data_IF_761489753843
#
_entry.id   IF_761489753843
#
_cell.length_a   1.000
_cell.length_b   1.000
_cell.length_c   1.000
_cell.angle_alpha   90.00
_cell.angle_beta   90.00
_cell.angle_gamma   90.00
#
_symmetry.space_group_name_H-M   'P 1'
#
loop_
_entity.id
_entity.type
_entity.pdbx_description
1 polymer ?
#
# COMPACT_ATOMS: atom_id res chain seq x y z
N UNK A 1 -37.82 57.70 -24.44
CA UNK A 1 -36.12 57.22 -23.77
C UNK A 1 -36.36 55.57 -23.27
N UNK A 2 -35.36 54.65 -23.46
CA UNK A 2 -35.30 53.47 -23.57
C UNK A 2 -34.09 53.63 -22.57
N UNK A 3 -34.56 52.76 -21.32
CA UNK A 3 -33.05 51.88 -20.37
C UNK A 3 -32.42 51.38 -19.94
N UNK A 4 -31.25 51.62 -20.27
CA UNK A 4 -30.17 50.33 -21.15
C UNK A 4 -30.57 49.31 -19.76
N UNK A 5 -30.54 48.26 -20.09
CA UNK A 5 -30.29 46.69 -19.79
C UNK A 5 -28.91 46.52 -19.42
N UNK A 6 -28.74 46.51 -18.32
CA UNK A 6 -27.54 45.98 -17.56
C UNK A 6 -27.06 44.57 -17.34
N UNK A 7 -25.95 43.87 -18.60
CA UNK A 7 -25.37 42.48 -18.81
C UNK A 7 -24.61 42.28 -17.76
N UNK A 8 -24.82 41.77 -16.81
CA UNK A 8 -24.16 41.31 -16.30
C UNK A 8 -22.86 40.17 -16.60
N UNK A 9 -22.08 40.64 -16.90
CA UNK A 9 -20.89 39.33 -17.58
C UNK A 9 -20.32 38.42 -16.92
N UNK A 10 -20.41 37.40 -17.17
CA UNK A 10 -19.94 36.41 -16.38
C UNK A 10 -18.32 36.18 -16.27
N UNK A 11 -17.93 36.49 -15.58
CA UNK A 11 -16.36 36.53 -15.49
C UNK A 11 -15.99 36.00 -13.20
N UNK A 12 -16.94 35.60 -12.90
CA UNK A 12 -17.06 35.22 -11.43
C UNK A 12 -16.88 33.93 -10.74
N UNK A 13 -16.78 32.85 -12.04
CA UNK A 13 -16.99 31.46 -11.72
C UNK A 13 -16.21 30.82 -11.87
N UNK A 14 -14.89 31.00 -12.61
CA UNK A 14 -13.38 29.65 -12.18
C UNK A 14 -13.30 30.14 -10.88
N UNK A 15 -12.50 30.71 -10.41
CA UNK A 15 -12.31 30.72 -9.12
C UNK A 15 -12.86 30.20 -7.74
N UNK A 16 -13.90 30.27 -7.92
CA UNK A 16 -14.95 29.47 -7.36
C UNK A 16 -14.81 28.25 -7.27
N UNK A 17 -14.42 27.45 -8.18
CA UNK A 17 -14.94 26.28 -8.83
C UNK A 17 -13.40 25.57 -8.25
N UNK A 18 -12.29 26.31 -8.16
CA UNK A 18 -10.63 25.93 -8.22
C UNK A 18 -11.06 25.52 -6.51
N UNK A 19 -11.59 26.56 -5.98
CA UNK A 19 -11.57 26.30 -4.17
C UNK A 19 -12.67 25.52 -3.88
N UNK A 20 -14.29 25.32 -4.27
CA UNK A 20 -14.59 24.35 -4.19
C UNK A 20 -14.49 22.95 -4.07
N UNK A 21 -13.37 22.77 -5.63
CA UNK A 21 -12.26 21.62 -5.68
C UNK A 21 -11.40 21.09 -4.72
N UNK A 22 -10.96 22.15 -4.29
CA UNK A 22 -9.37 22.22 -3.13
C UNK A 22 -10.69 21.62 -1.91
N UNK A 23 -11.57 22.32 -1.27
CA UNK A 23 -12.69 21.70 -0.21
C UNK A 23 -13.10 20.79 -0.14
N UNK A 24 -13.78 20.17 -1.67
CA UNK A 24 -14.11 18.79 -1.55
C UNK A 24 -12.88 17.91 -1.06
N UNK A 25 -11.70 18.43 -1.88
CA UNK A 25 -10.28 16.98 -1.67
C UNK A 25 -9.62 17.08 -0.32
N UNK A 26 -9.95 18.27 0.66
CA UNK A 26 -9.50 18.47 1.61
C UNK A 26 -11.12 17.48 2.71
N UNK A 27 -11.97 18.08 2.48
CA UNK A 27 -12.95 17.38 3.08
C UNK A 27 -13.31 15.94 2.79
N UNK A 28 -12.88 15.29 1.78
CA UNK A 28 -12.56 13.99 1.39
C UNK A 28 -11.49 13.34 2.05
N UNK A 29 -10.22 14.04 1.93
CA UNK A 29 -9.11 13.81 2.71
C UNK A 29 -9.39 13.75 4.25
N UNK A 30 -9.70 14.66 4.52
CA UNK A 30 -10.57 14.72 6.24
C UNK A 30 -11.30 13.63 6.64
N UNK A 31 -12.20 13.04 5.73
CA UNK A 31 -12.97 11.99 6.05
C UNK A 31 -12.34 10.60 5.76
N UNK A 32 -11.24 10.66 5.09
CA UNK A 32 -10.87 9.52 5.18
C UNK A 32 -10.21 9.16 6.25
N UNK A 33 -9.60 10.21 6.92
CA UNK A 33 -8.74 10.54 8.05
C UNK A 33 -9.52 10.10 9.27
N UNK A 34 -10.65 10.55 8.97
CA UNK A 34 -11.75 10.11 10.63
C UNK A 34 -12.20 9.05 10.28
N UNK A 35 -12.41 8.14 9.42
CA UNK A 35 -13.12 7.10 8.63
C UNK A 35 -12.14 6.25 9.52
N UNK A 36 -10.65 6.45 9.19
CA UNK A 36 -9.26 5.16 9.36
C UNK A 36 -9.19 5.54 11.05
N UNK A 37 -9.29 6.49 11.43
CA UNK A 37 -8.34 6.58 12.63
C UNK A 37 -8.99 5.74 14.13
N UNK A 38 -8.99 4.48 13.38
CA UNK A 38 -9.06 3.51 14.57
C UNK A 38 -7.60 3.08 14.71
N UNK A 39 -7.18 2.64 15.82
CA UNK A 39 -5.64 2.07 16.25
C UNK A 39 -5.72 0.14 15.26
N UNK A 40 -5.17 0.12 14.35
CA UNK A 40 -4.68 -0.88 13.94
C UNK A 40 -5.62 -1.31 12.08
N UNK A 41 -5.66 -2.80 11.83
CA UNK A 41 -6.21 -3.03 10.36
C UNK A 41 -7.63 -3.36 10.52
N UNK A 42 -8.19 -2.79 9.66
CA UNK A 42 -10.10 -2.50 9.63
C UNK A 42 -10.61 -3.60 8.84
N UNK A 43 -11.33 -4.85 10.16
CA UNK A 43 -11.79 -5.69 8.91
C UNK A 43 -12.93 -5.08 8.38
N UNK A 44 -13.38 -5.56 7.29
CA UNK A 44 -14.91 -5.63 6.50
C UNK A 44 -15.63 -6.68 6.24
N UNK A 45 -16.56 -7.15 6.71
CA UNK A 45 -17.16 -8.23 6.59
C UNK A 45 -17.64 -7.90 4.92
N UNK A 46 -17.21 -8.67 4.15
CA UNK A 46 -18.06 -8.63 2.66
C UNK A 46 -19.32 -9.22 2.63
N UNK A 47 -20.59 -8.39 2.71
CA UNK A 47 -21.97 -8.75 2.03
C UNK A 47 -21.69 -9.66 0.63
N UNK A 48 -21.82 -10.98 0.73
CA UNK A 48 -21.67 -11.81 -0.14
C UNK A 48 -23.29 -11.36 -1.55
N UNK A 49 -22.85 -10.99 -2.71
CA UNK A 49 -23.82 -11.11 -3.81
C UNK A 49 -24.28 -12.37 -4.40
N UNK A 50 -25.60 -11.97 -4.52
CA UNK A 50 -26.26 -13.74 -4.84
C UNK A 50 -25.90 -14.05 -6.13
N UNK A 51 -24.72 -15.09 -6.82
CA UNK A 51 -24.31 -15.79 -7.43
C UNK A 51 -23.79 -17.33 -6.76
N UNK A 52 -24.42 -18.40 -7.37
CA UNK A 52 -23.57 -19.68 -6.75
C UNK A 52 -22.74 -20.44 -7.06
N UNK A 53 -21.60 -19.82 -5.90
CA UNK A 53 -20.51 -20.30 -6.17
C UNK A 53 -19.92 -21.24 -6.86
N UNK A 54 -19.51 -21.65 -8.10
CA UNK A 54 -18.98 -22.85 -8.44
C UNK A 54 -18.17 -23.41 -7.26
N UNK A 55 -18.05 -24.31 -6.95
CA UNK A 55 -17.26 -24.83 -5.33
C UNK A 55 -16.05 -24.26 -5.37
N UNK A 56 -15.69 -23.43 -4.54
CA UNK A 56 -14.22 -22.38 -4.82
C UNK A 56 -13.62 -23.15 -3.81
N UNK A 57 -12.37 -23.60 -4.34
CA UNK A 57 -11.37 -24.78 -3.55
C UNK A 57 -11.42 -23.79 -2.21
N UNK A 58 -11.95 -24.64 -0.91
CA UNK A 58 -11.01 -23.93 0.56
C UNK A 58 -10.39 -23.23 0.72
N UNK A 59 -10.42 -22.12 1.21
CA UNK A 59 -8.98 -21.39 1.60
C UNK A 59 -8.20 -22.30 2.19
N UNK A 60 -6.75 -22.25 1.88
CA UNK A 60 -5.56 -23.30 2.63
C UNK A 60 -5.64 -22.91 4.21
N UNK A 61 -5.51 -23.36 4.63
CA UNK A 61 -4.56 -23.01 6.19
C UNK A 61 -3.22 -22.28 5.93
N UNK A 62 -3.17 -21.70 6.94
CA UNK A 62 -1.80 -20.94 6.88
C UNK A 62 -0.08 -22.32 6.76
N UNK A 63 -0.34 -22.61 7.65
CA UNK A 63 0.65 -24.03 7.54
C UNK A 63 1.04 -24.82 6.37
N UNK A 64 -0.01 -24.50 5.37
CA UNK A 64 0.42 -24.85 4.31
C UNK A 64 0.63 -24.65 3.31
N UNK A 65 0.89 -23.08 3.51
CA UNK A 65 1.03 -22.30 2.70
C UNK A 65 2.91 -21.65 2.77
N UNK A 66 3.89 -22.20 1.57
CA UNK A 66 5.25 -21.88 1.40
C UNK A 66 5.72 -20.60 2.54
N UNK A 67 6.85 -20.79 2.87
CA UNK A 67 7.44 -20.19 3.78
C UNK A 67 8.32 -19.22 2.95
N UNK A 68 8.38 -17.57 2.80
CA UNK A 68 8.93 -17.13 2.25
C UNK A 68 10.38 -16.28 3.12
N UNK A 69 11.64 -15.78 2.22
CA UNK A 69 12.51 -14.95 2.87
C UNK A 69 12.06 -13.46 2.98
N UNK A 70 11.79 -13.00 4.57
CA UNK A 70 10.99 -11.56 4.23
C UNK A 70 12.44 -10.20 4.44
N UNK A 71 12.41 -9.19 3.75
CA UNK A 71 13.01 -8.31 4.22
C UNK A 71 13.62 -7.73 5.54
N UNK A 72 12.61 -8.26 6.39
CA UNK A 72 12.49 -7.98 7.99
C UNK A 72 13.85 -8.50 8.05
N UNK A 73 14.34 -10.03 7.64
CA UNK A 73 15.93 -10.45 8.13
C UNK A 73 17.05 -9.64 7.53
N UNK A 74 16.77 -8.83 7.11
CA UNK A 74 17.96 -7.66 7.28
C UNK A 74 17.50 -6.28 7.11
N UNK A 75 15.94 -5.83 7.38
CA UNK A 75 15.87 -4.59 7.74
C UNK A 75 15.83 -4.60 8.97
N UNK A 76 15.08 -5.86 9.65
CA UNK A 76 14.13 -5.78 11.26
C UNK A 76 15.37 -7.18 11.82
N UNK A 77 16.61 -7.06 11.82
CA UNK A 77 17.33 -8.69 12.19
C UNK A 77 17.15 -8.87 14.00
N UNK A 78 16.74 -8.19 14.40
CA UNK A 78 16.61 -7.62 15.96
C UNK A 78 14.92 -8.46 16.47
N UNK A 79 14.18 -8.51 15.23
CA UNK A 79 12.73 -8.82 15.40
C UNK A 79 11.89 -8.08 16.12
N UNK A 80 12.65 -6.48 16.50
CA UNK A 80 11.64 -5.64 17.21
C UNK A 80 10.32 -5.06 16.54
N UNK A 81 9.27 -6.01 17.08
CA UNK A 81 7.47 -5.88 16.46
C UNK A 81 7.03 -4.43 17.54
N UNK A 82 6.84 -3.69 16.96
CA UNK A 82 5.80 -3.06 17.95
C UNK A 82 4.64 -3.82 18.61
N UNK A 83 3.83 -3.46 19.76
CA UNK A 83 2.86 -3.96 20.37
C UNK A 83 1.61 -3.41 19.50
N UNK A 84 1.50 -2.07 18.82
CA UNK A 84 0.51 -1.46 18.39
C UNK A 84 1.05 -1.53 17.31
N UNK A 85 0.36 -0.76 16.26
CA UNK A 85 0.27 -0.41 14.84
C UNK A 85 1.55 -1.00 14.13
N UNK A 86 2.47 -0.30 12.76
CA UNK A 86 3.43 -0.85 12.48
C UNK A 86 4.37 -0.43 12.33
N UNK A 87 5.57 -0.96 12.80
CA UNK A 87 7.00 0.26 12.25
C UNK A 87 7.30 -0.12 10.51
N UNK A 88 7.31 0.64 9.98
CA UNK A 88 7.98 1.14 8.33
C UNK A 88 9.08 1.65 8.09
N UNK A 89 9.71 0.88 7.10
CA UNK A 89 10.92 1.10 6.46
C UNK A 89 10.65 1.44 5.28
N UNK A 90 11.24 2.80 5.01
CA UNK A 90 10.83 3.57 3.16
C UNK A 90 12.16 3.52 2.95
N UNK A 91 12.34 3.22 1.71
CA UNK A 91 13.77 2.66 0.97
C UNK A 91 13.67 3.32 -0.46
N UNK A 92 14.80 3.34 -1.34
CA UNK A 92 14.79 3.60 -2.58
C UNK A 92 15.47 2.54 -3.49
N UNK A 93 14.85 2.17 -4.52
CA UNK A 93 15.00 1.00 -5.32
C UNK A 93 16.14 1.98 -6.51
N UNK A 94 16.20 3.18 -6.53
CA UNK A 94 16.71 3.85 -7.37
C UNK A 94 18.08 4.71 -7.63
N UNK A 95 18.64 5.47 -7.47
CA UNK A 95 20.11 5.92 -6.91
C UNK A 95 19.85 6.88 -5.44
N UNK A 96 20.30 6.19 -4.65
CA UNK A 96 20.55 7.07 -3.06
C UNK A 96 20.92 8.49 -3.07
N UNK A 97 21.60 8.73 -4.17
CA UNK A 97 21.69 10.61 -4.65
C UNK A 97 20.48 10.76 -5.27
N UNK A 98 19.59 10.38 -5.76
CA UNK A 98 18.16 11.13 -6.12
C UNK A 98 17.33 11.57 -4.89
N UNK A 99 17.00 11.13 -4.03
CA UNK A 99 16.60 11.62 -3.02
C UNK A 99 17.10 12.62 -1.89
N UNK A 100 18.44 13.24 -2.37
CA UNK A 100 19.15 14.35 -1.79
C UNK A 100 18.92 14.51 -3.03
N UNK A 101 18.40 15.47 -3.88
CA UNK A 101 18.64 16.12 -5.36
C UNK A 101 17.04 15.97 -6.11
N UNK A 102 15.91 16.82 -5.97
CA UNK A 102 14.66 16.28 -6.34
C UNK A 102 15.04 16.37 -7.87
N UNK A 103 13.69 15.57 -8.05
CA UNK A 103 13.85 15.03 -10.16
C UNK A 103 13.44 16.38 -10.07
N UNK A 104 12.55 17.06 -9.82
CA UNK A 104 12.23 18.88 -10.33
C UNK A 104 13.23 19.20 -10.91
N UNK A 105 14.37 18.92 -10.32
CA UNK A 105 15.35 20.26 -10.03
C UNK A 105 16.58 19.88 -11.37
N UNK A 106 16.51 18.61 -11.38
CA UNK A 106 17.20 17.90 -12.81
C UNK A 106 16.89 17.65 -14.01
N UNK A 107 15.56 18.35 -14.12
CA UNK A 107 15.12 18.21 -15.53
C UNK A 107 14.98 16.84 -16.04
N UNK A 108 15.23 15.77 -15.18
CA UNK A 108 15.10 14.15 -15.38
C UNK A 108 13.76 13.95 -15.76
N UNK A 109 13.70 13.56 -16.69
CA UNK A 109 12.45 12.83 -17.53
C UNK A 109 11.88 11.78 -16.64
N UNK A 110 11.28 11.63 -15.93
CA UNK A 110 10.37 10.83 -14.89
C UNK A 110 9.81 9.42 -15.52
N UNK A 111 9.68 9.98 -17.02
CA UNK A 111 9.24 8.96 -18.20
C UNK A 111 10.70 7.70 -18.60
N UNK A 112 10.66 7.14 -17.02
CA UNK A 112 11.33 6.04 -16.93
C UNK A 112 9.97 5.00 -16.88
N UNK A 113 9.29 4.77 -18.10
CA UNK A 113 9.78 4.12 -19.05
C UNK A 113 9.44 4.14 -20.50
N UNK A 114 9.94 4.09 -21.25
CA UNK A 114 9.00 3.97 -22.58
C UNK A 114 8.78 2.59 -22.71
N UNK A 115 9.44 1.35 -21.84
CA UNK A 115 9.15 -0.08 -21.85
C UNK A 115 8.15 -0.44 -21.08
N UNK A 116 7.78 0.72 -20.34
CA UNK A 116 6.62 -0.18 -19.35
C UNK A 116 7.25 -0.21 -17.74
N UNK A 117 6.22 -0.37 -16.62
CA UNK A 117 6.52 -1.26 -15.42
C UNK A 117 7.49 -2.20 -14.93
N UNK A 118 8.34 -2.11 -14.47
CA UNK A 118 9.48 -2.74 -13.94
C UNK A 118 8.94 -3.45 -12.81
N UNK A 119 8.87 -5.11 -13.25
CA UNK A 119 8.75 -6.01 -12.08
C UNK A 119 9.87 -6.24 -11.22
N UNK A 120 9.91 -6.28 -9.97
CA UNK A 120 10.69 -6.43 -8.81
C UNK A 120 10.88 -7.75 -8.08
N UNK A 121 11.96 -8.47 -8.39
CA UNK A 121 12.27 -9.80 -7.43
C UNK A 121 12.25 -9.23 -6.04
N UNK A 122 11.03 -9.90 -5.34
CA UNK A 122 10.84 -9.86 -3.58
C UNK A 122 12.52 -10.17 -2.98
N UNK A 123 12.73 -11.13 -2.88
CA UNK A 123 14.25 -12.08 -2.80
C UNK A 123 15.40 -11.38 -2.99
N UNK A 124 15.48 -10.79 -5.04
CA UNK A 124 16.19 -10.07 -5.22
C UNK A 124 16.89 -8.29 -4.41
N UNK A 125 15.58 -7.99 -3.80
CA UNK A 125 15.34 -6.83 -3.07
C UNK A 125 16.56 -6.99 -1.91
N UNK A 126 15.86 -8.05 -1.04
CA UNK A 126 16.43 -8.17 -0.08
C UNK A 126 18.14 -8.41 0.05
N UNK A 127 19.07 -9.10 -1.15
CA UNK A 127 19.71 -8.62 -1.18
C UNK A 127 20.73 -7.39 -1.27
N UNK A 128 19.68 -6.69 -1.66
CA UNK A 128 20.05 -5.58 -1.99
C UNK A 128 20.28 -4.49 -0.77
N UNK A 129 19.14 -4.92 -0.58
CA UNK A 129 19.01 -3.66 1.08
C UNK A 129 20.00 -4.51 2.12
N UNK A 130 20.30 -5.89 1.93
CA UNK A 130 21.32 -5.95 2.89
C UNK A 130 23.08 -5.71 2.18
N UNK A 131 23.57 -5.47 1.42
CA UNK A 131 24.68 -4.67 1.02
C UNK A 131 24.32 -3.41 0.37
N UNK A 132 23.92 -2.46 0.72
CA UNK A 132 23.37 -0.95 0.32
C UNK A 132 22.72 -0.31 1.13
N UNK A 133 22.99 -0.69 2.52
CA UNK A 133 21.98 -0.13 3.41
C UNK A 133 21.53 1.54 3.68
N UNK A 134 22.74 2.49 2.55
CA UNK A 134 22.54 3.69 2.44
C UNK A 134 20.92 3.78 1.68
N UNK A 135 20.37 2.79 1.24
CA UNK A 135 18.87 2.48 0.41
C UNK A 135 18.20 3.43 1.85
N UNK A 136 18.04 2.70 2.59
CA UNK A 136 17.04 3.15 3.95
C UNK A 136 17.03 4.74 3.97
N UNK A 137 16.26 5.28 3.71
CA UNK A 137 15.64 6.36 3.56
C UNK A 137 15.16 7.23 5.03
N UNK A 138 14.34 6.11 5.25
CA UNK A 138 14.01 6.61 6.92
C UNK A 138 12.76 5.52 7.76
N UNK A 139 12.68 5.75 9.10
CA UNK A 139 11.61 4.48 9.67
C UNK A 139 10.65 5.73 10.51
N UNK A 140 9.47 5.24 10.39
CA UNK A 140 8.46 5.70 11.29
C UNK A 140 7.46 4.50 11.77
N UNK A 141 6.75 5.33 12.88
CA UNK A 141 5.50 4.75 13.19
C UNK A 141 4.43 4.74 13.01
N UNK A 142 3.60 3.97 12.45
CA UNK A 142 2.20 4.09 11.91
C UNK A 142 1.66 3.10 12.31
N UNK A 143 -0.01 3.69 12.45
CA UNK A 143 -1.50 2.88 12.74
C UNK A 143 -1.88 2.26 11.35
N UNK A 144 -1.40 2.31 10.32
CA UNK A 144 -2.23 1.73 9.00
C UNK A 144 -0.67 1.26 7.89
N UNK A 145 -1.23 0.32 7.46
CA UNK A 145 -0.37 0.01 6.00
C UNK A 145 -0.94 0.86 4.78
N UNK A 146 -0.59 2.38 4.54
CA UNK A 146 -0.89 3.12 3.50
C UNK A 146 -0.06 3.82 2.79
N UNK A 147 -0.07 4.24 1.85
CA UNK A 147 0.90 5.14 1.25
C UNK A 147 0.12 5.64 -0.08
N UNK A 148 0.19 7.60 -0.62
CA UNK A 148 -0.54 7.92 -1.43
C UNK A 148 0.60 9.03 -1.91
N UNK A 149 0.94 9.45 -2.93
CA UNK A 149 1.98 10.17 -3.14
C UNK A 149 1.88 10.05 -4.64
N UNK A 150 2.24 11.46 -5.38
CA UNK A 150 3.19 11.37 -6.99
C UNK A 150 4.63 12.02 -6.97
N UNK A 151 5.37 11.39 -7.66
CA UNK A 151 6.79 11.88 -8.51
C UNK A 151 7.69 12.12 -6.61
N UNK A 152 7.89 13.27 -6.24
CA UNK A 152 9.19 13.02 -5.10
C UNK A 152 8.78 13.77 -4.05
N UNK A 153 7.11 13.35 -3.96
CA UNK A 153 6.74 14.26 -2.93
C UNK A 153 6.66 13.93 -1.18
N UNK A 154 6.55 12.34 -1.24
CA UNK A 154 7.15 12.00 0.10
C UNK A 154 8.47 11.26 -0.26
N UNK A 155 9.28 11.40 1.57
CA UNK A 155 10.71 11.46 1.95
C UNK A 155 11.75 11.45 0.98
N UNK A 156 11.26 12.68 -0.38
CA UNK A 156 12.24 12.93 -1.42
C UNK A 156 12.31 11.56 -2.13
N UNK A 157 11.66 10.44 -1.92
CA UNK A 157 11.50 9.39 -3.02
C UNK A 157 11.00 9.71 -4.17
N UNK A 158 11.91 9.63 -5.34
CA UNK A 158 10.85 9.37 -6.70
C UNK A 158 9.56 8.05 -6.45
N UNK A 159 8.46 8.47 -6.77
CA UNK A 159 7.52 7.32 -6.73
C UNK A 159 8.18 6.30 -7.56
N UNK A 160 8.72 6.07 -8.68
CA UNK A 160 8.82 4.93 -9.48
C UNK A 160 10.07 4.05 -9.10
N UNK A 161 10.73 4.49 -7.92
CA UNK A 161 11.72 4.21 -7.34
C UNK A 161 11.85 3.41 -5.84
N UNK A 162 10.44 4.23 -5.36
CA UNK A 162 10.01 3.93 -4.12
C UNK A 162 9.89 2.10 -3.12
N UNK A 163 10.42 2.27 -2.43
CA UNK A 163 9.46 0.88 -1.84
C UNK A 163 9.43 0.82 -0.07
N UNK A 164 8.83 0.14 0.18
CA UNK A 164 8.16 0.45 1.49
C UNK A 164 7.83 -1.39 2.44
N UNK A 165 8.23 -1.30 3.42
CA UNK A 165 8.32 -2.70 4.77
C UNK A 165 7.70 -1.87 6.08
N UNK A 166 6.56 -2.67 5.78
CA UNK A 166 6.00 -2.78 6.82
C UNK A 166 6.03 -4.37 8.07
N UNK A 167 6.19 -3.85 9.23
CA UNK A 167 5.84 -5.13 10.33
C UNK A 167 5.10 -4.92 11.60
N UNK A 168 4.59 -5.35 11.90
CA UNK A 168 3.64 -5.21 12.90
C UNK A 168 2.98 -6.95 13.26
N UNK A 169 2.04 -6.79 14.43
CA UNK A 169 1.06 -7.61 15.05
C UNK A 169 -0.49 -7.58 14.45
N UNK A 170 -0.74 -9.00 13.67
CA UNK A 170 -2.15 -8.91 13.50
C UNK A 170 -2.87 -9.47 14.26
N UNK A 171 -3.72 -8.91 15.12
CA UNK A 171 -4.48 -9.83 15.83
C UNK A 171 -5.72 -10.06 14.94
N UNK A 172 -6.08 -11.74 15.22
CA UNK A 172 -7.03 -12.28 14.65
C UNK A 172 -8.35 -12.76 15.38
N UNK A 173 -9.03 -11.88 16.44
CA UNK A 173 -9.98 -12.48 17.24
C UNK A 173 -11.18 -13.62 16.96
N UNK A 174 -11.15 -14.62 15.74
CA UNK A 174 -12.14 -15.42 15.84
C UNK A 174 -11.56 -16.54 14.49
N UNK A 175 -11.99 -17.47 14.52
CA UNK A 175 -11.83 -18.70 13.61
C UNK A 175 -12.69 -18.26 12.19
N UNK A 176 -11.43 -18.01 10.88
CA UNK A 176 -12.45 -17.97 9.82
C UNK A 176 -11.14 -18.06 8.83
N UNK A 177 -11.71 -17.51 7.53
CA UNK A 177 -11.56 -17.22 6.42
C UNK A 177 -11.07 -16.11 6.18
N UNK A 178 -9.96 -15.42 6.39
CA UNK A 178 -9.35 -13.96 5.90
C UNK A 178 -8.78 -13.98 4.50
N UNK A 179 -9.78 -12.57 4.04
CA UNK A 179 -9.09 -12.49 2.84
C UNK A 179 -8.23 -11.12 2.95
N UNK A 180 -6.97 -10.97 2.05
CA UNK A 180 -6.06 -9.96 2.34
C UNK A 180 -6.01 -9.31 0.95
N UNK A 181 -6.45 -7.85 1.14
CA UNK A 181 -6.52 -7.41 -0.14
C UNK A 181 -5.52 -6.12 -0.49
N UNK A 182 -4.77 -6.17 -1.17
CA UNK A 182 -3.89 -5.22 -1.52
C UNK A 182 -3.95 -3.96 -2.49
N UNK A 183 -4.40 -2.81 -2.43
CA UNK A 183 -4.72 -1.61 -3.34
C UNK A 183 -3.48 -1.60 -3.56
N UNK A 184 -3.19 -1.21 -4.90
CA UNK A 184 -2.28 -0.98 -5.61
C UNK A 184 -2.15 -0.89 -6.97
N UNK A 185 -1.04 -0.35 -7.49
CA UNK A 185 -1.77 -0.26 -8.85
C UNK A 185 0.34 0.24 -9.58
N UNK A 186 0.72 -1.19 -10.54
CA UNK A 186 1.84 -1.45 -10.86
C UNK A 186 3.19 -1.11 -9.67
N UNK A 187 2.72 -2.22 -9.16
CA UNK A 187 3.92 -2.25 -7.62
C UNK A 187 4.17 -3.64 -7.37
N UNK A 188 5.66 -4.46 -7.70
CA UNK A 188 5.49 -5.73 -6.65
C UNK A 188 5.34 -5.45 -5.37
N UNK A 189 4.26 -6.39 -5.00
CA UNK A 189 4.25 -6.85 -3.41
C UNK A 189 4.29 -8.12 -3.19
N UNK A 190 4.61 -7.97 -1.55
CA UNK A 190 4.65 -9.19 -0.96
C UNK A 190 4.19 -9.36 0.36
N UNK A 191 3.26 -10.57 0.52
CA UNK A 191 2.71 -10.42 1.97
C UNK A 191 2.72 -11.33 2.56
N UNK A 192 3.01 -11.66 3.97
CA UNK A 192 4.35 -12.64 5.05
C UNK A 192 2.92 -12.57 6.34
N UNK A 193 2.41 -13.91 6.48
CA UNK A 193 1.85 -14.06 8.08
C UNK A 193 2.82 -15.34 8.61
N UNK A 194 3.42 -14.90 9.30
CA UNK A 194 4.45 -15.81 10.22
C UNK A 194 5.66 -16.32 9.69
N UNK A 195 5.59 -15.48 8.29
CA UNK A 195 6.53 -16.05 7.62
C UNK A 195 6.26 -16.55 6.23
N UNK A 196 4.87 -17.16 6.30
CA UNK A 196 3.98 -17.54 5.22
C UNK A 196 3.68 -16.84 4.14
N UNK A 197 4.00 -17.01 2.95
CA UNK A 197 3.83 -15.76 1.96
C UNK A 197 2.38 -16.58 1.20
N UNK A 198 1.32 -15.66 1.73
CA UNK A 198 0.17 -15.36 1.06
C UNK A 198 -0.06 -14.50 0.16
N UNK A 199 0.25 -13.78 -0.56
CA UNK A 199 0.62 -13.04 -1.40
C UNK A 199 1.74 -12.31 -1.72
N UNK A 200 1.81 -12.76 -3.57
CA UNK A 200 3.08 -12.11 -4.37
C UNK A 200 2.45 -11.92 -5.18
N UNK A 201 2.81 -10.70 -5.99
CA UNK A 201 1.85 -10.10 -7.26
C UNK A 201 2.60 -8.71 -7.39
N UNK A 202 2.68 -8.48 -8.69
CA UNK A 202 2.67 -7.37 -9.32
C UNK A 202 1.30 -6.46 -10.03
N UNK A 203 0.44 -6.95 -10.19
CA UNK A 203 -0.74 -6.08 -10.61
C UNK A 203 -2.37 -6.79 -9.74
N UNK A 204 -3.15 -5.92 -9.92
CA UNK A 204 -4.49 -5.79 -9.11
C UNK A 204 -4.79 -7.16 -9.28
N UNK A 205 -4.76 -7.79 -10.03
CA UNK A 205 -5.57 -9.25 -10.86
C UNK A 205 -4.48 -10.05 -11.15
N UNK A 206 -3.56 -10.45 -9.94
CA UNK A 206 -2.67 -11.73 -10.84
C UNK A 206 -3.12 -12.86 -10.07
N UNK A 207 -3.99 -13.84 -10.88
CA UNK A 207 -4.82 -15.35 -11.31
C UNK A 207 -4.34 -16.02 -10.46
N UNK A 208 -3.29 -15.66 -9.67
CA UNK A 208 -2.24 -16.84 -8.90
C UNK A 208 -2.02 -16.45 -7.35
N UNK A 209 -2.60 -15.63 -7.35
CA UNK A 209 -2.20 -15.41 -5.59
C UNK A 209 -3.63 -15.88 -4.88
N UNK A 210 -3.20 -16.76 -3.86
CA UNK A 210 -4.30 -17.04 -2.63
C UNK A 210 -4.67 -15.23 -1.84
N UNK A 211 -5.96 -15.16 -2.68
CA UNK A 211 -6.25 -14.08 -2.12
C UNK A 211 -7.31 -14.04 -0.28
N UNK A 212 -7.27 -15.59 0.19
CA UNK A 212 -7.44 -15.87 1.51
C UNK A 212 -7.12 -16.88 1.80
N UNK A 213 -7.11 -17.08 3.24
CA UNK A 213 -6.26 -17.95 3.81
C UNK A 213 -7.47 -18.21 5.34
N UNK A 214 -7.11 -19.71 5.50
CA UNK A 214 -7.98 -19.80 7.33
C UNK A 214 -7.03 -19.82 8.26
N UNK A 215 -7.27 -18.41 9.32
CA UNK A 215 -6.61 -18.39 10.55
C UNK A 215 -7.67 -19.05 11.39
N UNK A 216 -6.97 -19.20 12.36
CA UNK A 216 -7.10 -19.43 14.29
C UNK A 216 -7.62 -18.08 14.76
N UNK A 217 -8.25 -17.98 16.13
CA UNK A 217 -7.70 -16.42 17.45
C UNK A 217 -6.43 -16.84 17.48
N UNK A 218 -5.70 -15.56 16.87
CA UNK A 218 -4.52 -15.39 17.70
C UNK A 218 -3.44 -14.14 17.30
N UNK A 219 -2.30 -14.09 17.26
CA UNK A 219 -1.52 -12.89 17.05
C UNK A 219 -0.12 -13.77 16.15
N UNK A 220 -0.37 -12.79 15.13
CA UNK A 220 0.01 -13.44 13.53
C UNK A 220 1.31 -12.13 13.51
N UNK A 221 2.47 -12.97 13.27
CA UNK A 221 3.60 -11.31 12.42
C UNK A 221 2.96 -11.41 10.86
N UNK A 222 2.59 -9.89 10.77
CA UNK A 222 2.50 -9.56 9.81
C UNK A 222 3.38 -8.54 9.03
N UNK A 223 4.25 -9.36 7.73
CA UNK A 223 4.95 -8.43 7.30
C UNK A 223 4.79 -8.15 5.75
N UNK A 224 4.42 -6.36 5.48
CA UNK A 224 4.26 -6.27 3.97
C UNK A 224 5.44 -5.59 3.00
N UNK A 225 5.93 -5.93 2.13
CA UNK A 225 6.51 -5.26 0.97
C UNK A 225 6.22 -4.91 -0.37
N UNK A 226 6.75 -3.61 -0.62
CA UNK A 226 6.05 -3.32 -1.57
C UNK A 226 7.18 -2.54 -2.45
N UNK A 227 7.37 -2.66 -3.67
CA UNK A 227 7.98 -1.78 -4.45
C UNK A 227 7.53 -1.22 -5.62
N UNK A 228 6.76 0.10 -5.78
CA UNK A 228 6.73 0.90 -6.91
C UNK A 228 7.81 0.91 -8.19
N UNK A 229 6.44 0.76 -9.62
CA UNK A 229 7.99 1.41 -10.83
C UNK A 229 7.01 1.52 -11.36
N UNK A 230 5.70 2.90 -10.92
CA UNK A 230 4.86 3.82 -11.65
C UNK A 230 5.52 5.22 -11.44
N UNK A 231 5.08 6.21 -11.83
CA UNK A 231 4.98 7.79 -11.22
C UNK A 231 4.28 8.17 -10.09
N UNK A 232 3.30 7.78 -10.16
CA UNK A 232 2.42 7.66 -8.81
C UNK A 232 2.70 6.35 -7.92
N UNK A 233 2.66 6.86 -6.52
CA UNK A 233 2.57 5.47 -5.44
C UNK A 233 1.43 5.75 -5.10
N UNK A 234 0.35 4.27 -5.00
CA UNK A 234 -0.92 4.16 -4.34
C UNK A 234 -0.69 2.57 -3.55
N UNK A 235 -0.69 2.75 -2.08
CA UNK A 235 -0.44 1.34 -1.27
C UNK A 235 -1.77 1.69 -0.70
N UNK A 236 -2.29 0.38 -0.10
CA UNK A 236 -3.23 -0.01 1.12
C UNK A 236 -3.00 -1.30 1.23
N UNK A 237 -3.42 -1.87 2.79
CA UNK A 237 -4.01 -2.95 2.96
C UNK A 237 -4.79 -2.91 3.62
N UNK A 238 -6.01 -3.88 3.07
CA UNK A 238 -6.89 -4.30 3.92
C UNK A 238 -7.40 -5.87 4.18
N UNK A 239 -7.93 -6.25 5.74
CA UNK A 239 -8.08 -7.30 5.72
C UNK A 239 -9.57 -7.65 6.06
N UNK A 240 -10.51 -8.18 5.28
CA UNK A 240 -11.51 -8.74 5.91
C UNK A 240 -11.88 -10.13 6.31
N UNK A 241 -12.50 -10.30 7.31
CA UNK A 241 -13.42 -11.54 7.48
C UNK A 241 -14.12 -11.92 6.73
N UNK A 242 -14.30 -13.51 5.79
CA UNK A 242 -15.23 -13.69 4.56
C UNK A 242 -16.11 -14.75 5.19
N UNK A 243 -15.48 -15.61 5.96
CA UNK A 243 -16.39 -16.47 6.76
C UNK A 243 -15.78 -16.80 7.92
N UNK A 244 -17.06 -17.09 9.13
CA UNK A 244 -16.69 -17.66 9.95
C UNK A 244 -16.96 -19.31 10.19
N UNK A 245 -15.85 -19.70 10.81
CA UNK A 245 -15.81 -21.13 10.94
C UNK A 245 -16.96 -21.29 12.16
N UNK A 246 -17.36 -23.01 11.56
CA UNK A 246 -18.54 -23.25 12.63
C UNK A 246 -17.83 -23.75 14.33
#
# INVERSE_FOLDING_TARGET
MKTPQKKISGIFRIPLYLVAGAIAYILVNLLLEIWFSGEGVVFYSRKEHELPPAPAAEAPQLADIPTATSWGNVLNPGRVIPEKGFDVYYLTTGNPDDVSHPVRERGINLQKSAAGPVRFSMEGLTNRWAYEPERLIAKEHVNHIRVHYAYDEFKRIPSPDFAAYWVGWLNIPERGEYEFVPEHSWASVRILLDGHCIYEGHEQRDSRSLHSVQLEPGRYLLEVEMANSWHTTDFGLTVNLLKEAP
#
